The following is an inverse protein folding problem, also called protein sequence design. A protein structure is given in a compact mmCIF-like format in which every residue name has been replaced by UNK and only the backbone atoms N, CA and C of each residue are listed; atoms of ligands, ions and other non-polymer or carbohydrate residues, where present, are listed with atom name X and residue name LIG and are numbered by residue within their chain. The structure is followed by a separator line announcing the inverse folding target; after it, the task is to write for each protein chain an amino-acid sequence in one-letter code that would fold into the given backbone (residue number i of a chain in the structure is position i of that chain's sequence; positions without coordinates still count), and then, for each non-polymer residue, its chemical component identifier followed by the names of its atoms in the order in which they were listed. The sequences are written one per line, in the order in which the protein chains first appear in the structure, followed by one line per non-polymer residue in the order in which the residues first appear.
data_IF_214478586808
#
_entry.id   IF_214478586808
#
_cell.length_a   1.000
_cell.length_b   1.000
_cell.length_c   1.000
_cell.angle_alpha   90.00
_cell.angle_beta   90.00
_cell.angle_gamma   90.00
#
_symmetry.space_group_name_H-M   'P 1'
#
loop_
_entity.id
_entity.type
_entity.pdbx_description
1 polymer ?
#
# COMPACT_ATOMS: atom_id res chain seq x y z
N UNK A 1 -4.40 -10.09 21.30
CA UNK A 1 -4.05 -8.94 20.40
C UNK A 1 -3.07 -8.19 21.53
N UNK A 2 -1.88 -8.03 20.78
CA UNK A 2 -0.75 -7.83 21.21
C UNK A 2 -0.52 -5.96 21.65
N UNK A 3 0.42 -5.47 22.19
CA UNK A 3 0.65 -3.87 22.15
C UNK A 3 2.15 -4.23 22.21
N UNK A 4 2.61 -3.32 21.60
CA UNK A 4 4.28 -3.16 22.14
C UNK A 4 4.91 -1.79 21.55
N UNK A 5 6.23 -1.63 21.60
CA UNK A 5 7.08 -0.74 20.54
C UNK A 5 6.78 -0.56 19.37
N UNK A 6 7.37 0.49 18.73
CA UNK A 6 7.46 0.29 16.99
C UNK A 6 8.64 -0.77 16.86
N UNK A 7 9.97 -0.62 17.59
CA UNK A 7 10.44 -1.46 17.32
C UNK A 7 10.17 -3.28 17.26
N UNK A 8 9.82 -3.41 18.60
CA UNK A 8 9.24 -4.62 18.30
C UNK A 8 7.60 -5.06 16.93
N UNK A 9 7.08 -3.89 16.85
CA UNK A 9 6.42 -4.45 16.07
C UNK A 9 7.23 -5.17 14.75
N UNK A 10 8.08 -4.24 14.11
CA UNK A 10 8.73 -4.16 13.12
C UNK A 10 9.46 -5.38 12.89
N UNK A 11 10.62 -5.50 14.64
CA UNK A 11 11.28 -6.85 14.31
C UNK A 11 10.16 -8.24 14.10
N UNK A 12 9.30 -8.07 14.52
CA UNK A 12 7.81 -9.33 14.48
C UNK A 12 7.32 -9.68 12.75
N UNK A 13 7.16 -7.94 12.00
CA UNK A 13 6.76 -7.70 10.75
C UNK A 13 8.07 -8.19 9.63
N UNK A 14 9.14 -8.14 10.11
CA UNK A 14 10.55 -8.17 9.45
C UNK A 14 10.53 -10.15 9.32
N UNK A 15 10.28 -10.70 11.05
CA UNK A 15 10.41 -11.93 11.19
C UNK A 15 9.47 -12.70 10.52
N UNK A 16 8.43 -12.36 10.33
CA UNK A 16 7.02 -12.79 9.43
C UNK A 16 7.49 -12.57 7.96
N UNK A 17 8.00 -11.63 7.18
CA UNK A 17 8.27 -11.76 5.84
C UNK A 17 9.38 -12.61 5.46
N UNK A 18 10.42 -12.75 6.50
CA UNK A 18 11.65 -13.35 6.13
C UNK A 18 11.04 -15.13 6.41
N UNK A 19 10.00 -15.08 7.11
CA UNK A 19 9.82 -16.96 7.48
C UNK A 19 8.76 -17.47 6.13
N UNK A 20 8.67 -16.67 5.02
CA UNK A 20 7.74 -16.89 3.83
C UNK A 20 8.65 -17.50 2.77
N UNK A 21 8.13 -18.79 2.93
CA UNK A 21 9.89 -19.67 1.70
C UNK A 21 8.96 -19.72 0.32
N UNK A 22 9.47 -19.57 -0.85
CA UNK A 22 8.65 -19.49 -2.10
C UNK A 22 9.76 -18.95 -2.79
N UNK A 23 9.67 -19.65 -4.17
CA UNK A 23 10.47 -19.74 -5.08
C UNK A 23 11.21 -18.75 -5.85
N UNK A 24 10.54 -17.74 -5.30
CA UNK A 24 10.10 -16.14 -6.08
C UNK A 24 10.55 -15.06 -5.27
N UNK A 25 10.74 -13.34 -5.43
CA UNK A 25 10.94 -12.37 -5.40
C UNK A 25 9.26 -12.32 -3.64
N UNK A 26 9.57 -12.05 -2.74
CA UNK A 26 8.05 -12.67 -1.66
C UNK A 26 7.28 -10.96 -2.11
N UNK A 27 6.35 -11.22 -2.24
CA UNK A 27 5.56 -9.93 -2.32
C UNK A 27 4.51 -9.95 -0.90
N UNK A 28 4.81 -8.39 -0.68
CA UNK A 28 4.49 -7.71 0.55
C UNK A 28 3.35 -6.86 0.59
N UNK A 29 2.11 -6.85 0.45
CA UNK A 29 1.09 -5.94 0.83
C UNK A 29 1.34 -5.36 1.91
N UNK A 30 1.25 -3.90 1.82
CA UNK A 30 0.64 -2.73 3.13
C UNK A 30 -0.41 -2.06 2.46
N UNK A 31 -0.99 -2.65 3.16
CA UNK A 31 -2.83 -1.93 2.73
C UNK A 31 -3.03 -0.93 4.24
N UNK A 32 -3.44 0.26 3.77
CA UNK A 32 -4.40 1.16 4.52
C UNK A 32 -5.15 2.41 4.35
N UNK A 33 -5.92 2.73 4.74
CA UNK A 33 -6.94 3.78 4.29
C UNK A 33 -5.15 5.42 4.38
N UNK A 34 -5.45 6.21 3.26
CA UNK A 34 -4.82 7.56 3.66
C UNK A 34 -5.18 7.90 5.11
N UNK A 35 -3.50 8.28 5.27
CA UNK A 35 -2.88 9.25 6.59
C UNK A 35 -2.98 7.83 7.72
N UNK A 36 -3.13 6.54 7.55
CA UNK A 36 -2.62 5.39 8.56
C UNK A 36 -1.49 5.65 8.77
N UNK A 37 -0.33 5.80 8.24
CA UNK A 37 0.91 5.27 8.16
C UNK A 37 1.35 4.27 7.81
N UNK A 38 0.78 3.84 6.61
CA UNK A 38 1.74 2.98 6.11
C UNK A 38 2.59 2.80 5.08
N UNK A 39 2.98 4.03 4.40
CA UNK A 39 4.30 4.45 3.92
C UNK A 39 5.36 4.58 4.96
N UNK A 40 5.56 4.96 6.04
CA UNK A 40 5.90 4.98 7.08
C UNK A 40 6.59 3.64 7.54
N UNK A 41 5.53 2.59 7.57
CA UNK A 41 5.65 1.47 8.48
C UNK A 41 6.24 0.65 6.74
N UNK A 42 6.21 0.62 6.00
CA UNK A 42 6.81 0.34 4.75
C UNK A 42 8.37 0.41 4.79
N UNK A 43 8.98 1.82 4.73
CA UNK A 43 9.71 2.05 4.86
C UNK A 43 10.72 2.29 5.79
N UNK A 44 10.60 2.11 7.09
CA UNK A 44 10.72 1.66 8.41
C UNK A 44 11.47 0.19 7.88
N UNK A 45 10.01 -1.08 7.64
CA UNK A 45 10.27 -2.15 7.61
C UNK A 45 11.31 -2.08 6.08
N UNK A 46 11.87 -1.90 5.40
CA UNK A 46 12.70 -1.47 4.13
C UNK A 46 13.92 -1.36 4.54
N UNK A 47 14.24 -0.47 5.72
CA UNK A 47 15.48 -0.36 6.27
C UNK A 47 15.83 -1.44 7.30
N UNK A 48 14.82 -1.84 7.92
CA UNK A 48 15.34 -3.22 8.72
C UNK A 48 16.00 -4.39 7.80
N UNK A 49 14.84 -4.31 6.95
CA UNK A 49 15.29 -5.78 5.91
C UNK A 49 16.54 -5.27 4.99
N UNK A 50 16.90 -4.03 4.53
CA UNK A 50 18.03 -4.52 4.06
C UNK A 50 19.64 -4.46 5.40
N UNK A 51 19.23 -3.71 6.56
CA UNK A 51 19.95 -3.72 7.22
C UNK A 51 20.37 -5.60 7.57
N UNK A 52 19.31 -6.68 7.20
CA UNK A 52 19.59 -7.75 7.62
C UNK A 52 20.20 -8.52 6.07
N UNK A 53 20.46 -8.05 4.99
CA UNK A 53 20.75 -8.60 3.64
C UNK A 53 19.87 -9.01 2.89
N UNK A 54 18.89 -8.34 2.67
CA UNK A 54 17.51 -8.92 2.00
C UNK A 54 17.60 -7.25 0.55
N UNK A 55 17.44 -7.54 -0.30
CA UNK A 55 17.16 -6.91 -1.54
C UNK A 55 15.50 -6.42 -1.44
N UNK A 56 15.65 -5.18 -1.31
CA UNK A 56 13.97 -4.82 -1.00
C UNK A 56 13.97 -3.58 -2.11
N UNK A 57 12.59 -4.48 -3.22
CA UNK A 57 12.27 -3.12 -3.72
C UNK A 57 11.07 -2.69 -3.44
N UNK A 58 10.92 -1.31 -3.30
CA UNK A 58 9.77 -0.28 -2.44
C UNK A 58 8.83 0.25 -3.98
N UNK A 59 7.87 0.17 -3.41
CA UNK A 59 6.99 0.70 -4.58
C UNK A 59 5.75 0.94 -3.91
N UNK A 60 4.88 1.87 -4.49
CA UNK A 60 3.64 2.07 -3.94
C UNK A 60 2.41 1.88 -5.33
N UNK A 61 1.30 2.23 -4.50
CA UNK A 61 0.19 2.32 -5.32
C UNK A 61 -0.10 3.28 -6.29
N UNK A 62 0.23 4.18 -5.71
CA UNK A 62 0.74 5.63 -6.15
C UNK A 62 0.97 6.06 -7.97
N UNK A 63 1.83 5.08 -8.15
CA UNK A 63 2.67 5.08 -9.17
C UNK A 63 2.45 4.11 -10.14
N UNK A 64 1.16 3.44 -9.85
CA UNK A 64 0.42 2.93 -10.64
C UNK A 64 -1.17 3.06 -11.29
N UNK A 65 -1.32 4.33 -11.17
CA UNK A 65 -2.53 5.01 -11.39
C UNK A 65 -2.54 5.66 -13.25
N UNK A 66 -3.81 5.71 -13.20
CA UNK A 66 -4.11 6.10 -14.66
C UNK A 66 -4.16 7.84 -14.45
N UNK A 67 -3.89 8.27 -15.97
CA UNK A 67 -3.61 10.11 -16.27
C UNK A 67 -5.34 10.81 -15.63
N UNK A 68 -4.89 11.54 -15.43
CA UNK A 68 -6.12 12.34 -14.74
C UNK A 68 -7.44 12.58 -15.77
N UNK A 69 -7.22 12.44 -16.78
CA UNK A 69 -8.15 12.10 -18.05
C UNK A 69 -8.89 11.00 -17.63
N UNK A 70 -8.42 10.26 -17.44
CA UNK A 70 -9.15 8.53 -17.27
C UNK A 70 -9.41 8.88 -15.89
N UNK A 71 -8.68 8.73 -14.82
CA UNK A 71 -9.09 8.69 -13.54
C UNK A 71 -10.26 9.53 -12.95
N UNK A 72 -10.61 10.65 -13.18
CA UNK A 72 -11.92 11.50 -13.17
C UNK A 72 -12.73 11.86 -13.94
N UNK A 73 -13.74 10.88 -14.48
CA UNK A 73 -14.78 10.84 -15.60
C UNK A 73 -16.39 11.21 -14.41
N UNK A 74 -15.84 10.45 -12.71
CA UNK A 74 -16.92 10.77 -12.43
C UNK A 74 -17.30 11.99 -11.75
N UNK A 75 -15.99 13.14 -11.71
CA UNK A 75 -15.45 14.36 -10.70
C UNK A 75 -14.01 13.85 -9.99
N UNK A 76 -13.17 15.00 -9.87
CA UNK A 76 -12.25 14.85 -8.67
C UNK A 76 -12.82 14.38 -7.07
N UNK A 77 -14.05 14.47 -6.82
CA UNK A 77 -14.44 14.12 -5.07
C UNK A 77 -14.91 13.08 -5.55
N UNK A 78 -15.09 12.12 -6.29
CA UNK A 78 -15.97 10.88 -6.73
C UNK A 78 -15.40 9.81 -5.64
N UNK A 79 -16.06 8.82 -4.56
CA UNK A 79 -15.54 8.20 -4.17
C UNK A 79 -15.55 7.33 -4.78
N UNK A 80 -16.76 7.40 -5.73
CA UNK A 80 -16.64 5.64 -6.63
C UNK A 80 -15.47 6.03 -7.22
N UNK A 81 -15.16 6.98 -8.05
CA UNK A 81 -13.69 6.95 -8.98
C UNK A 81 -12.28 6.83 -8.50
N UNK A 82 -12.53 7.47 -7.12
CA UNK A 82 -11.86 7.22 -6.30
C UNK A 82 -11.13 5.62 -5.76
N UNK A 83 -12.29 4.96 -5.94
CA UNK A 83 -12.21 3.26 -5.65
C UNK A 83 -11.92 2.47 -7.03
N UNK A 84 -12.78 2.77 -7.83
CA UNK A 84 -12.80 2.06 -9.70
C UNK A 84 -12.04 2.66 -10.08
N UNK A 85 -11.60 4.33 -10.52
CA UNK A 85 -10.81 4.88 -11.60
C UNK A 85 -9.25 4.76 -11.68
N UNK A 86 -9.28 4.95 -10.68
CA UNK A 86 -7.46 5.42 -10.12
C UNK A 86 -6.50 4.65 -10.72
N UNK A 87 -6.73 3.32 -10.18
CA UNK A 87 -5.02 2.44 -10.24
C UNK A 87 -5.44 1.87 -11.92
N UNK A 88 -4.02 1.84 -12.52
CA UNK A 88 -3.91 0.49 -13.58
C UNK A 88 -3.70 -0.55 -13.02
N UNK A 89 -4.48 -0.94 -12.12
CA UNK A 89 -4.07 -2.62 -12.01
C UNK A 89 -3.67 -4.01 -13.18
N UNK A 90 -3.65 -3.44 -13.77
CA UNK A 90 -3.98 -4.65 -15.19
C UNK A 90 -1.84 -4.18 -15.59
N UNK A 91 -1.61 -2.87 -15.54
CA UNK A 91 -0.14 -2.11 -15.53
C UNK A 91 0.17 -2.98 -14.08
N UNK A 92 -0.05 -2.60 -13.40
CA UNK A 92 0.68 -2.93 -11.59
C UNK A 92 0.97 -4.65 -12.30
N UNK A 93 0.09 -5.43 -12.68
CA UNK A 93 -0.26 -7.12 -12.51
C UNK A 93 1.04 -7.21 -13.50
N UNK A 94 0.71 -6.74 -15.02
CA UNK A 94 2.07 -7.04 -16.04
C UNK A 94 3.11 -6.88 -15.21
N UNK A 95 3.66 -5.57 -15.29
CA UNK A 95 4.88 -4.85 -15.13
C UNK A 95 5.45 -5.29 -13.67
N UNK A 96 4.50 -5.32 -12.69
CA UNK A 96 5.58 -5.48 -11.23
C UNK A 96 4.75 -7.28 -10.90
N UNK A 97 3.89 -7.31 -10.08
CA UNK A 97 3.37 -8.33 -9.49
C UNK A 97 3.41 -9.70 -10.05
N UNK A 98 3.29 -9.56 -11.34
CA UNK A 98 3.26 -11.22 -12.18
C UNK A 98 4.67 -11.33 -12.31
N UNK A 99 5.41 -10.34 -12.98
CA UNK A 99 7.02 -10.74 -13.20
C UNK A 99 8.05 -11.44 -11.96
N UNK A 100 7.33 -10.83 -10.71
CA UNK A 100 7.91 -11.08 -9.10
C UNK A 100 7.24 -12.12 -8.73
N UNK A 101 6.28 -13.16 -9.49
CA UNK A 101 5.11 -13.86 -8.63
C UNK A 101 5.95 -15.74 -8.83
N UNK A 102 5.28 -16.40 -8.87
CA UNK A 102 5.08 -17.81 -9.45
C UNK A 102 5.34 -17.83 -11.15
N UNK A 103 6.26 -18.31 -11.13
CA UNK A 103 6.48 -18.27 -12.75
C UNK A 103 7.23 -17.28 -13.51
N UNK A 104 7.25 -15.80 -12.60
CA UNK A 104 7.75 -15.08 -13.06
C UNK A 104 9.09 -14.57 -13.40
N UNK A 105 9.64 -13.93 -14.58
CA UNK A 105 10.97 -13.97 -15.20
C UNK A 105 11.81 -12.65 -13.98
N UNK A 106 11.66 -12.33 -13.16
CA UNK A 106 11.48 -11.74 -11.97
C UNK A 106 12.10 -9.87 -12.64
N UNK A 107 12.08 -9.62 -14.14
CA UNK A 107 12.15 -8.43 -14.58
C UNK A 107 11.06 -7.83 -14.68
N UNK A 108 11.47 -6.13 -13.80
CA UNK A 108 10.28 -5.40 -13.24
C UNK A 108 10.44 -4.30 -13.78
N UNK A 109 9.33 -3.37 -13.75
CA UNK A 109 9.09 -1.50 -13.61
C UNK A 109 8.57 -1.62 -12.09
N UNK A 110 9.03 -0.40 -11.58
CA UNK A 110 8.23 -0.53 -9.78
C UNK A 110 7.47 1.13 -10.28
N UNK A 111 7.20 1.33 -11.29
CA UNK A 111 6.24 2.69 -12.03
C UNK A 111 5.64 2.95 -12.97
N UNK A 112 4.27 3.24 -13.62
CA UNK A 112 4.19 3.12 -14.71
C UNK A 112 3.19 4.59 -14.79
N UNK A 113 3.77 5.44 -13.94
CA UNK A 113 3.30 7.11 -13.94
C UNK A 113 3.96 7.76 -13.63
N UNK A 114 4.17 9.22 -14.77
CA UNK A 114 4.69 10.46 -14.41
C UNK A 114 4.14 11.37 -13.66
N UNK A 115 3.86 11.28 -12.60
CA UNK A 115 3.00 12.70 -11.45
C UNK A 115 3.76 13.86 -12.00
N UNK A 116 4.44 14.26 -12.42
CA UNK A 116 5.01 15.75 -12.98
C UNK A 116 4.34 16.04 -14.38
N UNK A 117 4.15 15.49 -15.11
CA UNK A 117 3.98 15.43 -16.07
C UNK A 117 2.31 14.62 -16.44
N UNK A 118 1.71 14.18 -15.60
CA UNK A 118 0.66 13.71 -16.16
C UNK A 118 0.73 12.23 -16.97
N UNK A 119 1.56 11.99 -17.37
CA UNK A 119 1.41 11.05 -18.21
C UNK A 119 1.30 9.64 -18.19
N UNK A 120 1.62 8.51 -18.56
CA UNK A 120 2.04 7.07 -18.94
C UNK A 120 3.93 7.08 -19.21
N UNK A 121 4.04 6.66 -17.76
CA UNK A 121 6.17 6.42 -17.70
C UNK A 121 6.12 4.82 -18.38
N UNK A 122 7.32 4.69 -18.59
CA UNK A 122 8.21 3.68 -18.97
C UNK A 122 9.28 3.66 -18.75
N UNK A 123 9.50 3.55 -17.13
CA UNK A 123 10.93 3.10 -17.31
C UNK A 123 12.00 2.00 -17.90
N UNK A 124 13.08 1.95 -17.47
CA UNK A 124 13.94 0.90 -17.65
C UNK A 124 13.45 -0.09 -17.00
N UNK A 125 13.30 -1.63 -17.68
CA UNK A 125 13.58 -3.01 -16.75
C UNK A 125 14.31 -3.26 -16.23
N UNK A 126 14.15 -3.80 -15.16
CA UNK A 126 15.16 -4.16 -14.11
C UNK A 126 14.92 -5.36 -13.55
N UNK A 127 16.15 -6.14 -12.94
CA UNK A 127 15.88 -7.91 -12.90
C UNK A 127 15.85 -7.80 -11.10
N UNK A 128 15.35 -8.63 -10.60
CA UNK A 128 15.50 -8.43 -8.82
C UNK A 128 16.29 -10.04 -9.08
N UNK A 129 16.68 -10.12 -7.52
CA UNK A 129 17.16 -11.21 -7.11
C UNK A 129 16.16 -11.95 -6.81
N UNK A 130 16.28 -13.42 -6.42
CA UNK A 130 15.43 -14.51 -6.42
C UNK A 130 14.66 -13.96 -4.69
N UNK A 131 15.68 -13.96 -4.13
CA UNK A 131 15.16 -13.91 -2.66
C UNK A 131 15.12 -12.58 -2.42
N UNK A 132 14.97 -11.62 -3.66
CA UNK A 132 14.20 -9.91 -3.08
C UNK A 132 13.05 -10.22 -2.32
N UNK A 133 12.40 -8.81 -1.60
CA UNK A 133 11.16 -8.48 -0.82
C UNK A 133 10.46 -7.45 -1.83
N UNK A 134 9.60 -7.44 -2.49
CA UNK A 134 9.00 -6.38 -2.18
C UNK A 134 8.05 -5.83 -1.72
N UNK A 135 8.10 -4.95 -0.94
CA UNK A 135 7.40 -4.39 0.21
C UNK A 135 6.80 -3.04 -0.70
N UNK A 136 4.87 -3.50 -0.83
CA UNK A 136 3.69 -2.49 -1.66
C UNK A 136 3.26 -1.90 -0.63
N UNK A 137 3.40 -0.73 -0.68
CA UNK A 137 2.45 0.21 0.21
C UNK A 137 0.81 1.11 -0.62
N UNK A 138 0.08 1.01 -0.33
CA UNK A 138 -1.31 1.25 -0.78
C UNK A 138 -2.50 1.39 -0.29
N UNK A 139 -3.25 2.12 -0.59
CA UNK A 139 -5.02 1.51 -0.45
C UNK A 139 -5.54 0.86 -1.66
N UNK A 140 -6.41 0.31 -1.24
CA UNK A 140 -7.43 -0.89 -1.85
C UNK A 140 -6.37 -1.91 -1.92
N UNK A 141 -5.55 -2.31 -1.81
CA UNK A 141 -4.21 -3.39 -1.92
C UNK A 141 -5.17 -5.00 -1.86
N UNK A 142 -6.19 -5.22 -1.01
CA UNK A 142 -6.52 -6.46 -0.33
C UNK A 142 -7.55 -7.07 -1.57
N UNK A 143 -7.92 -5.75 -2.52
CA UNK A 143 -9.20 -5.93 -3.36
C UNK A 143 -9.27 -7.29 -4.32
N UNK A 144 -10.44 -7.56 -4.95
CA UNK A 144 -10.29 -9.33 -5.40
C UNK A 144 -9.03 -9.55 -6.68
N UNK A 145 -9.32 -7.99 -7.27
CA UNK A 145 -8.24 -8.15 -8.26
C UNK A 145 -6.84 -8.47 -7.91
N UNK A 146 -6.12 -8.12 -6.65
CA UNK A 146 -4.62 -8.20 -5.96
C UNK A 146 -4.68 -8.99 -5.32
N UNK A 147 -5.89 -9.82 -4.20
CA UNK A 147 -5.44 -10.55 -3.31
C UNK A 147 -4.66 -12.22 -3.75
N UNK A 148 -4.45 -12.44 -4.74
CA UNK A 148 -4.07 -13.28 -4.66
C UNK A 148 -2.80 -13.15 -5.63
N UNK A 149 -1.99 -12.48 -5.60
CA UNK A 149 -0.84 -12.00 -5.88
C UNK A 149 0.43 -11.64 -4.39
N UNK A 150 -0.65 -11.62 -3.30
CA UNK A 150 0.20 -11.37 -2.30
C UNK A 150 0.89 -12.41 -1.39
N UNK A 151 2.02 -12.83 -1.46
CA UNK A 151 2.66 -13.77 -0.53
C UNK A 151 2.37 -13.37 0.72
N UNK A 152 2.12 -12.06 1.27
CA UNK A 152 2.04 -11.86 2.99
C UNK A 152 0.89 -10.09 2.91
N UNK A 153 0.48 -10.21 3.91
CA UNK A 153 -0.74 -9.33 3.74
C UNK A 153 -1.04 -8.84 5.13
N UNK A 154 -0.24 -7.14 5.32
CA UNK A 154 -0.14 -6.25 6.63
C UNK A 154 -1.48 -5.41 6.42
N UNK A 155 -2.29 -5.40 7.11
CA UNK A 155 -3.29 -3.98 7.00
C UNK A 155 -3.18 -3.04 7.89
N UNK A 156 -2.91 -1.48 8.05
CA UNK A 156 -2.53 -0.79 8.79
C UNK A 156 -4.14 -0.18 9.03
N UNK A 157 -4.57 -0.65 10.04
CA UNK A 157 -5.69 0.99 10.77
C UNK A 157 -4.94 1.84 11.42
N UNK A 158 -6.26 2.49 11.91
CA UNK A 158 -6.06 4.10 12.28
C UNK A 158 -7.64 4.32 12.49
N UNK A 159 -8.07 4.97 13.77
CA UNK A 159 -9.67 5.55 13.78
C UNK A 159 -9.57 6.34 13.09
N UNK A 160 -10.88 7.41 12.72
CA UNK A 160 -11.05 7.56 11.14
C UNK A 160 -11.12 9.36 12.11
N UNK A 161 -11.34 8.86 13.37
CA UNK A 161 -11.12 10.54 14.32
C UNK A 161 -9.83 11.06 13.86
N UNK A 162 -8.66 10.48 13.85
CA UNK A 162 -7.29 10.83 13.82
C UNK A 162 -7.02 11.09 12.40
N UNK A 163 -7.35 10.57 11.39
CA UNK A 163 -6.96 10.77 10.13
C UNK A 163 -6.98 11.89 9.12
N UNK A 164 -8.37 12.44 9.75
CA UNK A 164 -8.50 14.03 9.05
C UNK A 164 -7.33 15.02 9.31
N UNK A 165 -7.47 15.36 10.69
CA UNK A 165 -6.49 15.79 11.43
C UNK A 165 -5.06 16.00 11.08
N UNK A 166 -4.71 14.17 10.91
CA UNK A 166 -3.42 14.23 10.26
C UNK A 166 -3.00 14.75 9.06
N UNK A 167 -4.16 14.36 8.00
CA UNK A 167 -4.19 15.12 6.61
C UNK A 167 -3.93 16.55 6.75
N UNK A 168 -4.79 17.22 7.48
CA UNK A 168 -5.01 18.66 7.16
C UNK A 168 -3.71 18.99 7.70
N UNK A 169 -2.99 18.92 8.57
CA UNK A 169 -1.82 19.01 8.92
C UNK A 169 -0.77 19.15 7.42
N UNK A 170 -0.55 17.57 6.90
CA UNK A 170 0.23 17.18 6.01
C UNK A 170 0.13 18.02 4.87
N UNK A 171 -1.06 18.03 4.84
CA UNK A 171 -1.98 19.07 2.85
C UNK A 171 -1.89 20.22 2.95
N UNK A 172 -1.80 20.74 4.29
CA UNK A 172 -2.17 22.34 4.40
C UNK A 172 -1.20 23.54 3.94
N UNK A 173 -0.40 23.40 3.47
CA UNK A 173 1.06 23.62 2.38
C UNK A 173 0.76 23.43 1.10
N UNK A 174 -0.19 22.55 0.71
CA UNK A 174 -0.68 22.65 -0.48
C UNK A 174 -1.51 22.92 -0.80
N UNK A 175 -2.89 23.36 -0.46
CA UNK A 175 -4.56 23.67 -0.58
C UNK A 175 -4.53 24.14 0.73
N UNK A 176 -5.95 24.92 0.38
CA UNK A 176 -6.58 25.30 1.51
C UNK A 176 -7.05 24.63 2.42
N UNK A 177 -7.40 24.78 4.27
CA UNK A 177 -7.83 23.88 4.55
C UNK A 177 -9.57 23.12 4.22
N UNK A 178 -10.30 24.13 3.72
CA UNK A 178 -11.43 23.83 3.05
C UNK A 178 -11.37 22.85 2.03
N UNK A 179 -10.22 22.82 1.23
CA UNK A 179 -10.64 21.89 0.12
C UNK A 179 -9.87 21.09 0.46
N UNK A 180 -9.17 20.46 1.51
CA UNK A 180 -8.56 19.47 1.99
C UNK A 180 -10.08 18.66 2.69
N UNK A 181 -10.65 19.84 3.47
CA UNK A 181 -11.64 18.93 4.42
C UNK A 181 -12.54 18.13 3.18
N UNK A 182 -12.76 19.10 2.28
CA UNK A 182 -13.83 18.55 1.08
C UNK A 182 -13.71 17.81 0.79
N UNK A 183 -12.38 17.28 -0.12
CA UNK A 183 -11.33 16.14 -0.71
C UNK A 183 -11.81 14.91 0.33
N UNK A 184 -11.38 14.94 1.49
CA UNK A 184 -11.36 14.24 2.30
C UNK A 184 -12.63 13.36 2.66
N UNK A 185 -13.68 14.31 2.81
CA UNK A 185 -15.09 13.92 3.40
C UNK A 185 -16.23 13.33 1.76
N UNK A 186 -15.68 13.91 0.54
CA UNK A 186 -16.36 13.63 -0.38
C UNK A 186 -15.52 12.59 -0.93
N UNK A 187 -14.41 12.38 -0.81
CA UNK A 187 -13.23 11.62 -1.69
C UNK A 187 -12.92 10.24 -0.84
N UNK A 188 -11.96 10.59 -0.16
CA UNK A 188 -11.01 9.92 0.64
C UNK A 188 -11.96 8.62 1.98
N UNK A 189 -12.59 9.30 2.42
CA UNK A 189 -13.42 8.55 3.41
C UNK A 189 -14.53 7.98 2.80
N UNK A 190 -15.38 8.53 1.35
CA UNK A 190 -16.82 7.69 1.56
C UNK A 190 -16.05 6.06 0.75
N UNK A 191 -14.26 6.68 0.14
CA UNK A 191 -13.99 5.13 -0.90
C UNK A 191 -13.15 4.26 0.02
N UNK A 192 -13.12 4.86 0.86
CA UNK A 192 -13.04 3.76 2.25
C UNK A 192 -14.07 2.97 2.82
N UNK A 193 -14.23 3.65 3.23
CA UNK A 193 -16.06 2.68 3.73
C UNK A 193 -16.37 1.75 2.65
N UNK A 194 -16.98 2.45 1.53
CA UNK A 194 -17.05 1.44 -0.05
C UNK A 194 -16.23 0.28 0.23
N UNK A 195 -15.28 0.80 0.28
CA UNK A 195 -13.66 -0.68 0.33
C UNK A 195 -14.01 -1.63 1.89
N UNK A 196 -14.14 -0.95 2.43
CA UNK A 196 -14.46 -2.18 4.00
C UNK A 196 -15.95 -2.81 3.76
N UNK A 197 -16.67 -1.91 3.17
CA UNK A 197 -18.10 -3.09 3.51
C UNK A 197 -18.23 -4.43 2.40
N UNK A 198 -17.58 -4.05 1.01
CA UNK A 198 -17.02 -4.88 0.09
C UNK A 198 -16.05 -5.95 0.45
N UNK A 199 -14.77 -5.69 0.66
CA UNK A 199 -13.45 -6.54 0.53
C UNK A 199 -13.38 -6.68 2.24
N UNK A 200 -13.81 -6.03 2.81
CA UNK A 200 -13.41 -6.56 4.50
C UNK A 200 -11.77 -6.74 4.59
N UNK A 201 -10.90 -5.62 4.42
CA UNK A 201 -9.40 -5.85 4.02
C UNK A 201 -9.07 -6.53 5.71
N UNK A 202 -9.61 -6.06 6.86
CA UNK A 202 -8.33 -6.93 8.42
C UNK A 202 -9.05 -8.38 8.01
N UNK A 203 -10.09 -8.76 7.46
CA UNK A 203 -10.19 -9.82 7.46
C UNK A 203 -9.55 -11.18 6.47
N UNK A 204 -9.11 -10.18 5.65
CA UNK A 204 -7.76 -10.97 4.84
C UNK A 204 -6.60 -10.79 5.10
N UNK A 205 -6.27 -9.75 5.89
CA UNK A 205 -4.73 -9.78 6.31
C UNK A 205 -3.95 -10.42 6.81
N UNK A 206 -2.84 -10.88 7.12
CA UNK A 206 -2.41 -12.30 8.05
C UNK A 206 -2.25 -11.62 8.92
N UNK A 207 -1.55 -10.02 8.83
CA UNK A 207 -1.36 -9.20 10.29
C UNK A 207 -1.99 -7.64 10.05
N UNK A 208 -3.13 -7.54 11.09
CA UNK A 208 -3.30 -6.50 11.38
C UNK A 208 -2.73 -5.71 12.22
N UNK A 209 -2.23 -3.88 12.18
CA UNK A 209 -1.66 -3.34 12.67
C UNK A 209 -2.21 -2.17 13.00
N UNK A 210 -2.91 -1.77 14.12
CA UNK A 210 -3.62 -0.94 14.82
C UNK A 210 -2.28 0.33 15.03
N UNK A 211 -2.48 1.51 14.46
CA UNK A 211 -1.51 2.69 14.38
C UNK A 211 -1.76 3.72 14.82
N UNK A 212 -3.08 3.81 15.78
CA UNK A 212 -3.49 4.68 16.33
C UNK A 212 -2.59 6.01 16.99
N UNK A 213 -1.91 5.10 18.13
CA UNK A 213 -0.60 5.71 18.68
C UNK A 213 1.21 4.63 17.51
N UNK A 214 1.35 5.53 16.49
CA UNK A 214 2.49 4.53 16.23
C UNK A 214 4.04 4.45 16.81
N UNK A 215 4.12 5.38 18.43
CA UNK A 215 5.02 4.52 19.07
C UNK A 215 4.82 3.47 19.76
N UNK A 216 3.41 3.20 19.83
CA UNK A 216 3.12 1.81 20.79
C UNK A 216 1.83 1.54 20.39
N UNK A 217 2.36 0.61 18.92
CA UNK A 217 1.66 -0.33 18.11
C UNK A 217 0.51 -1.20 18.80
N UNK A 218 -0.83 -1.41 18.26
CA UNK A 218 -1.26 -2.99 18.39
C UNK A 218 -1.25 -3.85 17.59
N UNK A 219 -0.95 -5.06 17.35
CA UNK A 219 -1.27 -6.07 16.20
C UNK A 219 -2.07 -7.31 16.59
N UNK A 220 -2.63 -7.79 15.80
CA UNK A 220 -2.80 -9.63 15.32
C UNK A 220 -2.27 -9.83 14.22
N UNK A 221 -1.76 -10.71 14.56
CA UNK A 221 -1.30 -12.19 13.43
C UNK A 221 -2.33 -13.19 13.76
N UNK A 222 -2.40 -13.57 12.52
CA UNK A 222 -3.84 -14.77 12.22
C UNK A 222 -2.32 -16.10 11.90
N UNK A 223 -2.60 -17.10 12.30
CA UNK A 223 -2.12 -18.14 11.79
C UNK A 223 -2.37 -18.26 10.57
N UNK A 224 -1.88 -19.20 9.23
CA UNK A 224 -2.11 -19.16 8.05
C UNK A 224 -2.78 -20.62 8.12
#
# INVERSE_FOLDING_TARGET
MEQGSRDELLDRLAAAITSVTVAHPTRVAVDGAPATGKTTLADELAAILRARGRHVIRATIDDFVFPRARRYPRGEFSAEGCYFDAHDHDALNRVLLDPLGPGGDRRFQPAVYDHAADTVLSPPVTTAPADAVLLFDGVFLLRPELIDRWDLRIFVSTALGTIVERAVVREGRLSSRADVERRWRERYIPSQELYFATVRPARLADVVVHNDEPRRPAWQTRPR
#
